data_IF_891237840122
#
_entry.id   IF_891237840122
#
_cell.length_a   1.000
_cell.length_b   1.000
_cell.length_c   1.000
_cell.angle_alpha   90.00
_cell.angle_beta   90.00
_cell.angle_gamma   90.00
#
_symmetry.space_group_name_H-M   'P 1'
#
loop_
_entity.id
_entity.type
_entity.pdbx_description
1 polymer ?
#
# COMPACT_ATOMS: atom_id res chain seq x y z
N UNK A 1 -4.11 -44.67 23.69
CA UNK A 1 -4.44 -44.39 22.40
C UNK A 1 -4.91 -44.93 21.51
N UNK A 2 -5.97 -45.40 20.62
CA UNK A 2 -6.39 -46.72 20.15
C UNK A 2 -5.34 -46.77 18.68
N UNK A 3 -5.43 -47.84 18.32
CA UNK A 3 -4.44 -48.22 17.12
C UNK A 3 -4.95 -47.54 15.76
N UNK A 4 -5.96 -47.17 15.87
CA UNK A 4 -7.30 -46.39 14.82
C UNK A 4 -6.44 -45.14 14.64
N UNK A 5 -6.16 -44.37 15.88
CA UNK A 5 -6.05 -42.95 15.80
C UNK A 5 -3.99 -42.97 15.49
N UNK A 6 -3.54 -43.71 15.99
CA UNK A 6 -2.20 -43.59 15.39
C UNK A 6 -1.44 -43.97 13.80
N UNK A 7 -2.65 -45.08 13.07
CA UNK A 7 -2.91 -45.69 11.69
C UNK A 7 -2.91 -43.72 10.65
N UNK A 8 -3.96 -43.18 11.24
CA UNK A 8 -4.52 -42.05 10.96
C UNK A 8 -3.50 -40.92 11.02
N UNK A 9 -2.85 -40.46 11.88
CA UNK A 9 -2.06 -39.85 12.05
C UNK A 9 -0.75 -39.84 11.04
N UNK A 10 -0.22 -41.61 11.03
CA UNK A 10 0.79 -41.75 10.14
C UNK A 10 0.26 -41.65 8.92
N UNK A 11 -0.67 -41.91 8.19
CA UNK A 11 -0.93 -41.45 6.82
C UNK A 11 -1.39 -40.06 6.68
N UNK A 12 -1.57 -39.32 7.67
CA UNK A 12 -1.56 -37.52 7.26
C UNK A 12 -0.21 -36.98 7.14
N UNK A 13 0.68 -37.76 8.39
CA UNK A 13 2.03 -37.13 8.22
C UNK A 13 2.51 -37.60 6.82
N UNK A 14 2.67 -38.97 6.31
CA UNK A 14 2.87 -39.06 4.56
C UNK A 14 2.31 -38.40 4.19
N UNK A 15 0.85 -37.71 3.73
CA UNK A 15 0.37 -36.78 2.72
C UNK A 15 1.39 -35.15 3.00
N UNK A 16 1.28 -34.85 4.30
CA UNK A 16 1.46 -33.78 4.17
C UNK A 16 3.14 -33.92 4.13
N UNK A 17 4.39 -34.32 3.96
CA UNK A 17 5.41 -34.37 3.85
C UNK A 17 5.32 -34.34 2.16
N UNK A 18 4.62 -35.05 1.57
CA UNK A 18 4.78 -35.24 0.40
C UNK A 18 3.85 -33.75 -0.44
N UNK A 19 3.35 -32.93 0.22
CA UNK A 19 2.54 -31.24 -0.11
C UNK A 19 3.55 -31.00 0.48
N UNK A 20 4.52 -30.58 1.14
CA UNK A 20 5.80 -30.21 1.46
C UNK A 20 6.54 -30.33 0.58
N UNK A 21 7.13 -31.55 -0.11
CA UNK A 21 8.31 -31.55 -1.66
C UNK A 21 7.42 -31.08 -2.50
N UNK A 22 6.27 -31.41 -3.03
CA UNK A 22 5.73 -30.84 -4.00
C UNK A 22 5.83 -29.18 -4.10
N UNK A 23 5.47 -28.49 -2.96
CA UNK A 23 5.64 -26.98 -2.50
C UNK A 23 6.88 -26.35 -2.85
N UNK A 24 7.28 -26.80 -2.22
CA UNK A 24 9.60 -27.09 -2.70
C UNK A 24 9.94 -27.33 -3.84
N UNK A 25 8.88 -28.34 -4.37
CA UNK A 25 9.82 -28.32 -6.23
C UNK A 25 8.96 -27.30 -7.28
N UNK A 26 7.53 -27.04 -6.51
CA UNK A 26 7.00 -26.04 -7.57
C UNK A 26 7.02 -24.60 -7.20
N UNK A 27 7.74 -24.64 -6.07
CA UNK A 27 8.44 -23.10 -5.60
C UNK A 27 6.93 -22.11 -5.34
N UNK A 28 5.75 -22.84 -4.84
CA UNK A 28 5.03 -22.00 -4.19
C UNK A 28 4.50 -22.02 -2.81
N UNK A 29 3.38 -21.22 -2.23
CA UNK A 29 3.42 -21.18 -0.85
C UNK A 29 1.67 -21.46 -0.83
N UNK A 30 1.60 -22.55 -0.12
CA UNK A 30 0.51 -22.80 0.53
C UNK A 30 0.20 -23.01 1.71
N UNK A 31 -1.21 -22.16 2.18
CA UNK A 31 -0.54 -21.76 3.75
C UNK A 31 -1.80 -23.15 4.79
N UNK A 32 -2.16 -23.60 4.25
CA UNK A 32 -3.04 -24.74 4.52
C UNK A 32 -1.63 -26.05 5.01
N UNK A 33 -1.13 -26.36 4.14
CA UNK A 33 0.14 -27.04 4.67
C UNK A 33 1.18 -26.65 5.30
N UNK A 34 1.66 -25.23 5.07
CA UNK A 34 2.38 -24.60 5.93
C UNK A 34 2.26 -24.32 7.23
N UNK A 35 0.66 -24.03 7.98
CA UNK A 35 0.61 -24.12 9.05
C UNK A 35 -0.70 -25.25 9.08
N UNK A 36 -0.32 -26.43 9.60
CA UNK A 36 -1.74 -26.77 9.51
C UNK A 36 -2.38 -27.18 10.65
N UNK A 37 -2.39 -26.65 11.61
CA UNK A 37 -2.96 -26.18 12.86
C UNK A 37 -3.83 -25.27 13.00
N UNK A 38 -3.52 -24.24 11.76
CA UNK A 38 -4.29 -22.85 11.89
C UNK A 38 -5.77 -23.36 11.28
N UNK A 39 -5.97 -24.44 10.17
CA UNK A 39 -6.80 -24.37 9.49
C UNK A 39 -7.94 -25.95 10.01
N UNK A 40 -9.06 -25.70 9.94
CA UNK A 40 -9.99 -27.01 9.94
C UNK A 40 -10.93 -27.00 8.70
N UNK A 41 -11.51 -28.16 8.88
CA UNK A 41 -12.20 -28.64 7.74
C UNK A 41 -11.53 -28.65 6.17
N UNK A 42 -10.39 -29.71 6.52
CA UNK A 42 -9.38 -29.88 4.55
C UNK A 42 -10.29 -30.26 4.04
N UNK A 43 -11.21 -30.69 3.72
CA UNK A 43 -12.22 -31.40 3.09
C UNK A 43 -13.16 -30.13 2.64
N UNK A 44 -12.96 -29.20 2.71
CA UNK A 44 -13.65 -27.67 2.27
C UNK A 44 -12.90 -27.55 1.08
N UNK A 45 -13.57 -26.77 -0.50
CA UNK A 45 -13.06 -25.77 -0.96
C UNK A 45 -13.18 -24.70 -0.12
N UNK A 46 -13.87 -23.86 0.68
CA UNK A 46 -13.15 -22.93 1.63
C UNK A 46 -12.51 -23.08 2.55
N UNK A 47 -11.56 -22.33 2.81
CA UNK A 47 -10.54 -22.02 4.17
C UNK A 47 -11.78 -22.01 5.21
N UNK A 48 -11.21 -23.05 6.30
CA UNK A 48 -12.04 -22.73 7.78
C UNK A 48 -11.09 -22.59 8.53
N UNK A 49 -10.64 -21.91 9.46
CA UNK A 49 -10.04 -21.32 10.32
C UNK A 49 -9.22 -19.84 10.04
N UNK A 50 -7.88 -19.96 10.30
CA UNK A 50 -6.93 -18.51 10.10
C UNK A 50 -6.40 -17.78 11.28
N UNK A 51 -5.63 -16.83 11.00
CA UNK A 51 -4.57 -16.45 11.69
C UNK A 51 -5.20 -15.80 12.85
N UNK A 52 -5.64 -15.56 13.79
CA UNK A 52 -5.26 -14.33 14.86
C UNK A 52 -4.55 -13.38 14.76
N UNK A 53 -3.31 -13.33 14.69
CA UNK A 53 -2.19 -12.15 13.99
C UNK A 53 -2.03 -12.26 12.86
N UNK A 54 -1.47 -11.65 12.11
CA UNK A 54 -0.30 -11.70 11.16
C UNK A 54 0.36 -9.95 11.13
N UNK A 55 1.37 -10.14 11.45
CA UNK A 55 2.48 -8.98 11.39
C UNK A 55 3.39 -8.92 10.04
N UNK A 56 3.72 -8.01 9.47
CA UNK A 56 4.90 -7.82 8.68
C UNK A 56 5.55 -6.42 7.97
N UNK A 57 6.38 -6.58 7.20
CA UNK A 57 6.76 -6.12 6.65
C UNK A 57 6.95 -6.42 5.27
N UNK A 58 6.04 -6.05 4.68
CA UNK A 58 6.20 -6.56 3.23
C UNK A 58 6.85 -6.04 1.93
N UNK A 59 7.42 -6.93 1.28
CA UNK A 59 8.22 -5.93 -0.10
C UNK A 59 7.63 -4.95 -0.91
N UNK A 60 8.40 -3.94 -1.02
CA UNK A 60 8.73 -2.78 -1.56
C UNK A 60 8.72 -2.81 -2.59
N UNK A 61 8.25 -3.97 -3.59
CA UNK A 61 8.77 -4.00 -5.09
C UNK A 61 7.58 -3.00 -5.91
N UNK A 62 8.02 -2.51 -6.78
CA UNK A 62 7.43 -1.55 -7.41
C UNK A 62 6.69 -2.42 -8.63
N UNK A 63 5.58 -2.07 -9.84
CA UNK A 63 4.69 -2.43 -10.34
C UNK A 63 5.04 -2.90 -11.88
N UNK A 64 6.51 -2.43 -12.20
CA UNK A 64 7.65 -2.23 -13.48
C UNK A 64 8.14 -3.84 -12.85
N UNK A 65 8.52 -4.09 -11.84
CA UNK A 65 9.53 -5.64 -11.50
C UNK A 65 8.53 -7.10 -11.42
N UNK A 66 7.23 -6.59 -11.71
CA UNK A 66 6.19 -7.47 -11.25
C UNK A 66 5.08 -7.80 -12.76
N UNK A 67 5.90 -7.50 -13.65
CA UNK A 67 4.94 -7.08 -14.91
C UNK A 67 4.79 -8.87 -15.34
N UNK A 68 5.31 -10.03 -15.30
CA UNK A 68 5.56 -11.11 -15.23
C UNK A 68 4.11 -11.89 -14.75
N UNK A 69 3.87 -11.39 -13.42
CA UNK A 69 2.68 -11.91 -12.06
C UNK A 69 1.36 -11.10 -12.58
N UNK A 70 1.37 -9.81 -13.54
CA UNK A 70 0.15 -8.94 -13.54
C UNK A 70 -0.92 -9.68 -14.20
N UNK A 71 -0.94 -10.78 -15.09
CA UNK A 71 -2.58 -11.69 -15.15
C UNK A 71 -2.84 -12.42 -14.15
N UNK A 72 -1.95 -13.22 -13.52
CA UNK A 72 -2.23 -13.68 -12.57
C UNK A 72 -2.43 -12.81 -10.67
N UNK A 73 -2.13 -11.93 -10.65
CA UNK A 73 -2.73 -10.86 -9.98
C UNK A 73 -3.76 -10.49 -10.14
N UNK A 74 -3.99 -10.39 -10.86
CA UNK A 74 -5.20 -9.47 -11.63
C UNK A 74 -6.38 -11.00 -11.80
N UNK A 75 -6.52 -12.04 -11.49
CA UNK A 75 -7.34 -13.58 -11.68
C UNK A 75 -6.77 -13.31 -9.94
N UNK A 76 -6.13 -12.94 -8.72
CA UNK A 76 -6.15 -13.80 -7.75
C UNK A 76 -6.65 -12.92 -6.69
N UNK A 77 -6.61 -11.28 -7.12
CA UNK A 77 -7.05 -10.09 -6.67
C UNK A 77 -7.81 -8.86 -7.28
N UNK A 78 -8.64 -9.32 -7.82
CA UNK A 78 -9.76 -8.44 -9.10
C UNK A 78 -10.00 -7.38 -8.08
N UNK A 79 -10.54 -7.26 -6.40
CA UNK A 79 -10.81 -6.02 -5.80
C UNK A 79 -9.74 -5.06 -5.60
N UNK A 80 -8.78 -5.62 -5.38
CA UNK A 80 -7.72 -4.54 -5.25
C UNK A 80 -6.67 -4.32 -6.34
N UNK A 81 -6.43 -5.02 -7.51
CA UNK A 81 -6.03 -4.89 -8.62
C UNK A 81 -5.70 -3.71 -8.80
N UNK A 82 -4.54 -3.10 -9.23
CA UNK A 82 -4.38 -1.63 -9.93
C UNK A 82 -3.17 -2.21 -10.95
N UNK A 83 -2.59 -1.98 -12.22
CA UNK A 83 -1.50 -1.79 -13.16
C UNK A 83 -0.42 -1.25 -12.81
N UNK A 84 -0.71 0.02 -11.89
CA UNK A 84 0.15 0.50 -11.30
C UNK A 84 1.02 0.47 -9.38
N UNK A 85 -0.19 -0.87 -9.16
CA UNK A 85 -0.13 -1.34 -7.62
C UNK A 85 1.64 -1.97 -7.20
N UNK A 86 2.02 -1.04 -6.63
CA UNK A 86 2.82 -1.93 -5.57
C UNK A 86 2.41 -3.74 -5.29
N UNK A 87 4.08 -4.57 -4.96
CA UNK A 87 3.34 -5.96 -4.88
C UNK A 87 2.38 -6.07 -3.34
N UNK A 88 3.18 -5.48 -2.35
CA UNK A 88 2.47 -5.04 -1.13
C UNK A 88 0.63 -4.86 -0.43
N UNK A 89 0.59 -4.28 -1.82
CA UNK A 89 -1.25 -4.11 -1.89
C UNK A 89 -1.51 -5.27 -2.11
N UNK A 90 -1.14 -6.70 -2.84
CA UNK A 90 -1.61 -7.83 -3.18
C UNK A 90 -1.45 -8.43 -1.62
N UNK A 91 -0.52 -7.94 -0.91
CA UNK A 91 -0.30 -9.02 0.37
C UNK A 91 -1.48 -8.81 1.58
N UNK A 92 -1.38 -6.85 1.65
CA UNK A 92 -3.26 -7.01 2.06
C UNK A 92 -4.17 -7.85 2.12
N UNK A 93 -4.24 -7.84 0.85
CA UNK A 93 -5.74 -8.33 0.65
C UNK A 93 -5.66 -10.09 0.14
N UNK A 94 -4.70 -10.45 0.37
CA UNK A 94 -4.30 -12.28 1.01
C UNK A 94 -4.16 -12.20 2.08
N UNK A 95 -3.81 -11.55 2.93
CA UNK A 95 -3.77 -11.52 4.74
C UNK A 95 -4.80 -11.49 4.81
N UNK A 96 -5.87 -10.48 5.01
CA UNK A 96 -7.62 -9.92 5.27
C UNK A 96 -8.32 -11.37 4.84
N UNK A 97 -8.15 -12.29 3.91
CA UNK A 97 -8.59 -13.58 3.97
C UNK A 97 -7.99 -14.72 4.60
N UNK A 98 -6.54 -14.22 4.93
CA UNK A 98 -6.18 -15.59 5.61
C UNK A 98 -6.35 -15.26 7.55
N UNK A 99 -6.53 -14.19 7.80
CA UNK A 99 -7.85 -13.81 9.24
C UNK A 99 -8.91 -14.13 9.56
N UNK A 100 -9.03 -14.95 10.75
CA UNK A 100 -10.24 -15.04 11.34
C UNK A 100 -10.73 -13.68 11.63
N UNK A 101 -12.52 -14.01 11.73
CA UNK A 101 -13.05 -13.20 12.18
C UNK A 101 -12.55 -12.11 13.86
N UNK A 102 -12.32 -11.24 13.60
CA UNK A 102 -12.44 -10.81 15.00
C UNK A 102 -10.36 -10.57 14.99
N UNK A 103 -9.43 -11.40 14.16
CA UNK A 103 -8.39 -11.66 13.77
C UNK A 103 -7.36 -9.93 13.15
N UNK A 104 -6.05 -9.51 13.58
CA UNK A 104 -5.77 -8.39 13.55
C UNK A 104 -4.42 -8.47 12.80
N UNK A 105 -4.23 -7.85 11.98
CA UNK A 105 -2.98 -7.32 10.31
C UNK A 105 -2.51 -6.03 10.84
N UNK A 106 -1.09 -6.18 11.25
CA UNK A 106 -0.52 -5.18 11.30
C UNK A 106 1.08 -5.18 10.65
N UNK A 107 0.56 -4.07 9.38
CA UNK A 107 2.12 -3.81 8.60
C UNK A 107 2.97 -2.48 8.68
N UNK A 108 4.31 -2.53 8.55
CA UNK A 108 4.88 -1.21 8.19
C UNK A 108 5.00 -1.28 6.49
N UNK A 109 5.08 -0.17 6.32
CA UNK A 109 4.65 0.07 4.86
C UNK A 109 5.10 1.12 4.45
N UNK A 110 5.31 1.98 2.82
CA UNK A 110 4.77 3.47 3.22
C UNK A 110 3.40 3.99 2.79
N UNK A 111 3.47 5.04 3.64
CA UNK A 111 2.37 6.32 3.57
C UNK A 111 1.61 6.32 2.14
N UNK A 112 2.96 6.01 1.42
CA UNK A 112 2.07 6.22 -0.48
C UNK A 112 0.88 5.77 -0.42
N UNK A 113 0.39 4.79 -0.43
CA UNK A 113 -0.97 4.23 -0.65
C UNK A 113 -1.84 4.53 -0.42
N UNK A 114 -1.91 5.51 0.93
CA UNK A 114 -2.77 6.18 1.54
C UNK A 114 -4.15 6.95 0.58
N UNK A 115 -2.52 7.91 -0.20
CA UNK A 115 -3.16 8.97 -1.46
C UNK A 115 -3.12 8.40 -2.43
N UNK A 116 -2.69 7.60 -3.18
CA UNK A 116 -2.39 7.24 -4.21
C UNK A 116 -3.54 6.51 -5.31
N UNK A 117 -3.61 7.21 -6.37
CA UNK A 117 -4.77 6.44 -7.49
C UNK A 117 -5.10 4.81 -7.36
N UNK A 118 -3.82 4.18 -7.78
CA UNK A 118 -3.37 2.56 -8.11
C UNK A 118 -4.40 1.70 -6.41
N UNK A 119 -4.26 2.33 -5.09
CA UNK A 119 -4.72 1.75 -4.21
C UNK A 119 -5.67 2.02 -3.58
N UNK A 120 -6.75 2.86 -4.74
CA UNK A 120 -8.40 2.99 -4.34
C UNK A 120 -9.05 1.68 -4.03
N UNK A 121 -8.83 0.34 -4.69
CA UNK A 121 -9.19 -0.70 -4.29
C UNK A 121 -9.03 -0.86 -3.12
N UNK A 122 -7.47 -0.83 -2.93
CA UNK A 122 -7.34 -1.64 -1.35
C UNK A 122 -7.91 -0.35 -0.57
N UNK A 123 -7.62 0.75 -0.62
CA UNK A 123 -8.83 1.55 0.76
C UNK A 123 -10.33 0.66 0.49
N UNK A 124 -10.83 0.84 -0.86
CA UNK A 124 -12.63 -0.08 -0.71
C UNK A 124 -12.61 -1.36 0.07
N UNK A 125 -11.13 -1.81 -0.20
CA UNK A 125 -11.30 -3.41 0.49
C UNK A 125 -11.12 -3.37 2.14
N UNK A 126 -10.34 -2.23 2.62
CA UNK A 126 -10.19 -1.66 4.25
C UNK A 126 -11.70 -1.35 4.38
N UNK A 127 -12.26 -0.59 3.88
CA UNK A 127 -13.78 -0.09 3.81
C UNK A 127 -15.07 -0.77 4.17
N UNK A 128 -14.70 -2.06 3.23
CA UNK A 128 -15.92 -2.63 3.18
C UNK A 128 -15.35 -4.18 3.64
N UNK A 129 -14.60 -4.80 4.04
CA UNK A 129 -13.70 -5.77 4.70
C UNK A 129 -12.80 -5.49 6.54
N UNK A 130 -12.81 -4.88 6.53
CA UNK A 130 -11.89 -4.19 7.83
C UNK A 130 -12.25 -3.10 8.28
N UNK A 131 -11.97 -3.38 9.54
CA UNK A 131 -12.17 -1.98 10.88
C UNK A 131 -10.60 -1.61 11.10
N UNK A 132 -10.34 -0.40 10.20
CA UNK A 132 -9.09 0.21 10.62
C UNK A 132 -8.78 0.55 12.28
N UNK A 133 -8.27 -0.25 12.86
CA UNK A 133 -8.12 0.04 14.60
C UNK A 133 -6.50 1.34 15.05
N UNK A 134 -5.71 1.08 14.25
CA UNK A 134 -5.02 2.18 14.21
C UNK A 134 -4.10 2.53 12.82
N UNK A 135 -3.58 3.64 12.72
CA UNK A 135 -2.64 4.14 11.57
C UNK A 135 -1.53 5.38 12.24
N UNK A 136 -0.44 5.31 12.05
CA UNK A 136 0.31 5.88 12.05
C UNK A 136 1.50 6.26 10.64
N UNK A 137 1.26 7.48 10.60
CA UNK A 137 2.06 8.60 9.56
C UNK A 137 3.75 9.05 10.65
N UNK A 138 4.41 8.20 10.16
CA UNK A 138 5.82 9.40 10.70
C UNK A 138 6.37 10.06 9.67
N UNK A 139 5.81 10.55 8.88
CA UNK A 139 6.48 10.98 7.12
C UNK A 139 7.88 10.33 7.32
N UNK A 140 8.20 11.43 6.40
CA UNK A 140 10.28 11.33 5.93
C UNK A 140 10.91 10.70 6.96
N UNK A 141 10.64 9.90 7.87
CA UNK A 141 11.01 9.51 8.76
C UNK A 141 13.18 8.76 8.47
N UNK A 142 13.52 9.44 7.89
CA UNK A 142 14.95 8.71 7.22
C UNK A 142 15.85 7.92 8.84
N UNK A 143 15.54 8.49 10.03
CA UNK A 143 16.16 7.93 11.41
C UNK A 143 15.68 6.13 11.40
N UNK A 144 14.79 5.89 11.07
CA UNK A 144 14.40 4.68 10.99
C UNK A 144 14.83 3.89 9.75
N UNK A 145 14.99 3.86 8.64
CA UNK A 145 15.92 3.28 7.99
C UNK A 145 17.06 4.31 6.91
N UNK A 146 17.98 4.67 7.35
CA UNK A 146 18.70 5.27 7.43
C UNK A 146 19.61 5.23 5.56
N UNK A 147 19.51 3.91 5.42
CA UNK A 147 19.59 3.57 4.29
C UNK A 147 18.67 3.40 2.91
N UNK A 148 17.57 3.89 3.43
CA UNK A 148 16.49 3.93 2.76
C UNK A 148 15.58 5.32 2.58
N UNK A 149 15.34 6.22 1.72
CA UNK A 149 14.41 6.78 1.54
C UNK A 149 13.14 6.64 1.86
N UNK A 150 12.20 6.28 2.76
CA UNK A 150 11.02 6.01 2.73
C UNK A 150 10.05 6.44 3.77
N UNK A 151 8.52 6.21 3.62
CA UNK A 151 7.91 6.86 4.21
C UNK A 151 7.02 6.10 5.05
N UNK A 152 7.45 5.46 6.42
CA UNK A 152 7.23 4.27 6.66
C UNK A 152 5.58 4.72 7.93
N UNK A 153 4.85 4.28 7.64
CA UNK A 153 3.78 3.98 7.79
C UNK A 153 3.47 2.55 8.86
N UNK A 154 2.65 2.42 9.84
CA UNK A 154 2.22 1.63 10.68
C UNK A 154 0.36 1.39 10.39
N UNK A 155 -0.05 0.44 10.34
CA UNK A 155 -1.25 0.10 10.25
C UNK A 155 -1.30 -1.03 10.66
N UNK A 156 -3.07 -0.93 12.06
CA UNK A 156 -3.46 -2.36 12.56
C UNK A 156 -4.77 -2.17 11.85
N UNK A 157 -5.23 -3.41 11.55
CA UNK A 157 -6.61 -3.46 11.08
C UNK A 157 -7.33 -4.99 11.30
N UNK A 158 -8.74 -4.49 11.88
CA UNK A 158 -9.09 -5.97 12.15
C UNK A 158 -10.24 -6.58 11.46
N UNK A 159 -10.31 -8.13 11.20
CA UNK A 159 -11.36 -8.50 10.23
C UNK A 159 -12.82 -8.06 11.02
N UNK A 160 -13.93 -7.89 10.65
CA UNK A 160 -15.20 -8.15 11.26
C UNK A 160 -15.49 -9.30 12.26
N UNK A 161 -16.15 -9.20 13.83
CA UNK A 161 -16.26 -10.71 14.19
C UNK A 161 -18.31 -10.44 14.31
N UNK A 162 -18.69 -9.83 13.71
CA UNK A 162 -19.98 -10.03 14.27
C UNK A 162 -20.31 -9.11 14.94
N UNK A 163 -19.87 -8.23 16.05
CA UNK A 163 -19.82 -7.42 16.80
C UNK A 163 -20.08 -6.15 15.98
N UNK A 164 -20.36 -4.77 16.56
CA UNK A 164 -20.39 -3.32 16.04
C UNK A 164 -19.30 -3.05 15.93
N UNK A 165 -19.34 -2.28 14.67
CA UNK A 165 -17.92 -1.52 14.22
C UNK A 165 -17.57 -0.70 15.24
N UNK A 166 -16.04 -0.70 15.68
CA UNK A 166 -15.47 0.47 16.40
C UNK A 166 -16.25 2.54 15.60
N UNK A 167 -16.60 3.03 16.27
CA UNK A 167 -16.98 4.82 15.72
C UNK A 167 -15.80 5.25 15.30
N UNK A 168 -15.11 5.14 16.19
CA UNK A 168 -13.29 5.86 15.87
C UNK A 168 -12.18 4.61 15.71
N UNK A 169 -11.32 5.62 14.83
CA UNK A 169 -10.04 4.78 14.52
C UNK A 169 -8.62 5.78 15.00
N UNK A 170 -8.12 5.01 15.85
CA UNK A 170 -7.08 5.85 16.53
C UNK A 170 -6.22 6.26 15.32
N UNK A 171 -5.20 7.51 15.23
CA UNK A 171 -4.53 7.94 14.13
C UNK A 171 -3.48 8.98 15.00
N UNK A 172 -1.84 8.58 14.43
CA UNK A 172 -0.65 9.24 14.69
C UNK A 172 0.02 10.01 13.36
N UNK A 173 0.27 10.90 13.68
CA UNK A 173 1.08 12.00 12.78
C UNK A 173 2.06 12.71 13.51
N UNK A 174 3.51 11.99 13.19
CA UNK A 174 4.46 12.54 13.62
C UNK A 174 5.33 13.11 12.75
N UNK A 175 5.76 14.79 12.75
CA UNK A 175 6.12 14.83 11.75
C UNK A 175 7.88 14.46 11.65
N UNK A 176 8.20 14.54 10.33
CA UNK A 176 9.22 13.45 10.10
C UNK A 176 10.55 14.27 10.78
N UNK A 177 10.64 15.60 11.00
CA UNK A 177 11.52 16.18 12.23
C UNK A 177 11.40 16.29 13.92
N UNK A 178 10.32 15.34 13.84
CA UNK A 178 9.62 15.70 15.24
C UNK A 178 9.86 14.05 15.97
N UNK A 179 10.42 12.88 15.33
CA UNK A 179 10.31 11.36 15.12
C UNK A 179 11.70 11.58 16.25
N UNK A 180 11.06 10.96 17.08
CA UNK A 180 12.44 10.73 18.23
C UNK A 180 12.85 9.49 18.62
N UNK A 181 14.02 9.50 18.76
CA UNK A 181 15.08 7.70 18.64
C UNK A 181 15.31 7.38 19.89
N UNK A 182 14.07 7.74 20.68
CA UNK A 182 14.22 6.95 22.07
C UNK A 182 12.71 7.02 22.66
N UNK A 183 11.83 6.23 23.65
CA UNK A 183 10.42 6.52 23.78
C UNK A 183 9.25 7.01 22.79
N UNK A 184 9.52 6.01 21.76
CA UNK A 184 8.67 6.32 20.63
C UNK A 184 7.07 6.33 20.57
N UNK A 185 7.13 4.96 21.86
CA UNK A 185 5.79 4.65 22.40
C UNK A 185 5.21 6.16 22.81
N UNK A 186 5.91 6.23 24.00
CA UNK A 186 5.37 7.67 24.61
C UNK A 186 5.29 9.05 23.35
N UNK A 187 5.75 8.92 22.30
CA UNK A 187 5.25 9.84 21.69
C UNK A 187 4.67 9.61 20.52
N UNK A 188 4.27 8.47 20.34
CA UNK A 188 2.96 7.83 19.71
C UNK A 188 1.78 7.87 20.46
N UNK A 189 1.84 7.68 21.99
CA UNK A 189 0.65 7.68 22.50
C UNK A 189 0.46 9.30 22.63
N UNK A 190 1.32 10.26 23.10
CA UNK A 190 1.15 11.85 22.68
C UNK A 190 0.10 12.21 21.69
N UNK A 191 0.76 11.86 20.44
CA UNK A 191 0.41 12.39 19.02
C UNK A 191 -0.87 11.65 18.56
N UNK A 192 -1.01 10.55 19.49
CA UNK A 192 -2.47 9.92 18.87
C UNK A 192 -3.73 10.97 19.20
N UNK A 193 -4.46 10.75 17.88
CA UNK A 193 -5.71 11.46 18.24
C UNK A 193 -6.88 10.14 17.54
N UNK A 194 -8.66 10.40 18.03
CA UNK A 194 -9.05 9.54 17.22
C UNK A 194 -9.70 10.53 15.82
N UNK A 195 -10.12 9.87 14.78
CA UNK A 195 -10.95 10.05 14.08
C UNK A 195 -11.67 9.06 13.34
N UNK A 196 -12.90 9.91 12.81
CA UNK A 196 -14.17 8.81 12.98
C UNK A 196 -14.03 7.61 11.51
N UNK A 197 -14.40 6.41 11.87
CA UNK A 197 -13.90 5.41 10.82
C UNK A 197 -14.72 5.75 9.33
N UNK A 198 -15.73 6.43 9.64
CA UNK A 198 -16.27 6.72 8.41
C UNK A 198 -15.57 7.39 7.62
N UNK A 199 -14.30 8.47 7.96
CA UNK A 199 -12.82 9.20 7.65
C UNK A 199 -12.42 7.94 6.44
N UNK A 200 -12.93 6.87 6.40
CA UNK A 200 -11.44 5.51 5.56
C UNK A 200 -12.27 5.15 4.81
N UNK A 201 -12.69 5.51 3.42
CA UNK A 201 -13.55 5.58 2.42
C UNK A 201 -12.32 5.25 1.25
N UNK A 202 -13.18 4.55 0.05
CA UNK A 202 -12.19 4.35 -0.94
C UNK A 202 -11.17 5.78 -1.35
N UNK A 203 -11.59 7.16 -1.17
CA UNK A 203 -10.66 8.58 -1.80
C UNK A 203 -9.70 8.50 -0.65
N UNK A 204 -8.41 9.29 -1.27
CA UNK A 204 -7.23 9.63 -0.63
C UNK A 204 -8.10 9.87 1.18
N UNK A 205 -7.14 9.38 2.01
CA UNK A 205 -6.88 9.30 3.06
C UNK A 205 -5.89 10.85 3.62
N UNK A 206 -6.66 11.58 4.20
CA UNK A 206 -6.40 12.99 5.04
C UNK A 206 -5.83 12.44 6.77
N UNK A 207 -4.59 12.26 6.93
CA UNK A 207 -4.43 11.56 8.29
C UNK A 207 -4.85 13.28 9.48
N UNK A 208 -4.51 14.42 8.92
CA UNK A 208 -4.03 15.85 8.96
C UNK A 208 -4.96 15.53 10.93
N UNK A 209 -4.23 16.61 11.86
CA UNK A 209 -5.25 16.46 12.46
C UNK A 209 -6.28 17.57 12.70
N UNK A 210 -7.42 17.08 13.49
CA UNK A 210 -8.88 17.93 13.73
C UNK A 210 -8.50 19.62 13.60
N UNK A 211 -7.94 20.05 14.29
CA UNK A 211 -7.46 21.72 14.13
C UNK A 211 -6.51 21.70 12.77
N UNK A 212 -5.73 21.39 12.07
CA UNK A 212 -5.26 21.70 11.25
C UNK A 212 -6.20 21.14 10.01
N UNK A 213 -7.01 20.28 9.96
CA UNK A 213 -8.19 19.98 9.24
C UNK A 213 -9.42 21.40 9.09
N UNK A 214 -9.33 21.60 9.95
CA UNK A 214 -10.38 22.69 10.48
C UNK A 214 -9.87 24.23 9.55
N UNK A 215 -8.18 23.77 10.11
CA UNK A 215 -7.79 25.46 9.16
C UNK A 215 -7.75 25.71 7.83
N UNK A 216 -7.51 23.84 7.31
CA UNK A 216 -7.58 23.92 5.72
C UNK A 216 -8.36 24.16 4.97
N UNK A 217 -9.74 24.09 5.86
CA UNK A 217 -11.50 24.26 5.53
C UNK A 217 -11.56 25.83 5.81
N UNK A 218 -11.07 26.35 6.38
CA UNK A 218 -11.06 28.04 6.33
C UNK A 218 -10.00 28.12 5.64
N UNK A 219 -8.81 28.03 5.51
CA UNK A 219 -8.57 28.70 3.96
C UNK A 219 -8.70 28.55 2.80
N UNK A 220 -9.57 27.46 2.29
CA UNK A 220 -10.40 26.40 0.95
C UNK A 220 -11.02 27.54 1.25
N UNK A 221 -12.18 27.73 2.18
CA UNK A 221 -13.24 28.79 2.21
C UNK A 221 -13.05 30.36 2.13
N UNK A 222 -11.89 30.72 2.49
CA UNK A 222 -11.55 32.30 2.10
C UNK A 222 -11.37 32.72 1.34
N UNK A 223 -11.07 31.90 0.44
CA UNK A 223 -10.24 32.27 -1.64
C UNK A 223 -10.53 31.81 -2.67
N UNK A 224 -10.74 32.04 -4.06
CA UNK A 224 -11.05 31.47 -5.05
C UNK A 224 -9.93 30.51 -5.65
N UNK A 225 -9.80 29.68 -5.86
CA UNK A 225 -9.14 28.42 -6.36
C UNK A 225 -8.10 28.82 -7.40
N UNK A 226 -7.49 28.87 -7.34
CA UNK A 226 -6.23 29.07 -8.45
C UNK A 226 -6.90 29.22 -10.07
N UNK A 227 -7.05 27.54 -10.21
CA UNK A 227 -7.26 27.61 -11.93
C UNK A 227 -8.97 28.02 -12.07
N UNK A 228 -9.63 28.65 -10.96
CA UNK A 228 -10.99 29.34 -11.15
C UNK A 228 -10.62 30.27 -11.36
N UNK A 229 -9.89 31.11 -10.47
CA UNK A 229 -9.20 32.53 -10.83
C UNK A 229 -8.80 33.07 -12.01
N UNK A 230 -7.61 32.03 -12.47
CA UNK A 230 -6.83 31.77 -13.73
C UNK A 230 -8.20 31.39 -15.12
N UNK A 231 -8.69 30.91 -14.41
CA UNK A 231 -9.83 30.06 -15.80
C UNK A 231 -9.34 28.98 -16.80
N UNK A 232 -8.41 28.69 -15.90
CA UNK A 232 -7.02 27.45 -16.52
C UNK A 232 -6.39 26.89 -15.08
N UNK A 233 -6.71 25.15 -15.78
CA UNK A 233 -5.77 24.21 -14.72
C UNK A 233 -4.45 24.26 -14.87
N UNK A 234 -3.36 24.29 -13.90
CA UNK A 234 -2.09 23.76 -13.88
C UNK A 234 -1.95 23.07 -15.00
N UNK A 235 -1.11 23.51 -15.98
CA UNK A 235 -0.80 22.17 -16.97
C UNK A 235 0.84 21.86 -16.23
N UNK A 236 1.07 20.65 -17.07
CA UNK A 236 2.52 19.76 -16.58
C UNK A 236 3.63 20.59 -18.19
N UNK A 237 4.57 21.39 -17.25
CA UNK A 237 5.52 21.83 -18.31
C UNK A 237 6.01 20.73 -19.22
N UNK A 238 6.85 21.04 -19.90
CA UNK A 238 7.40 20.45 -21.38
C UNK A 238 8.53 19.28 -20.79
N UNK A 239 8.29 18.20 -20.91
CA UNK A 239 8.94 17.20 -20.50
C UNK A 239 10.11 16.45 -21.29
N UNK A 240 11.04 16.84 -21.40
CA UNK A 240 11.76 16.38 -22.18
C UNK A 240 12.41 15.66 -22.77
N UNK A 241 12.59 14.60 -21.52
CA UNK A 241 13.47 13.12 -21.00
C UNK A 241 15.00 13.21 -21.41
N UNK A 242 15.58 14.24 -21.48
CA UNK A 242 16.62 14.30 -22.36
C UNK A 242 16.94 15.57 -20.98
N UNK A 243 17.47 15.54 -19.69
CA UNK A 243 17.83 16.23 -19.09
C UNK A 243 19.62 17.18 -19.46
N UNK A 244 19.84 16.27 -19.85
CA UNK A 244 21.60 16.50 -20.74
C UNK A 244 21.59 17.38 -21.81
N UNK A 245 20.01 17.64 -22.43
CA UNK A 245 20.75 18.52 -23.48
C UNK A 245 20.03 19.81 -22.86
N UNK A 246 19.27 20.15 -21.75
CA UNK A 246 18.54 21.29 -21.26
C UNK A 246 19.67 21.63 -20.17
N UNK A 247 20.01 21.44 -19.40
CA UNK A 247 21.47 21.50 -17.94
C UNK A 247 22.52 21.86 -18.63
N UNK A 248 22.48 23.16 -18.87
CA UNK A 248 23.61 23.71 -19.87
C UNK A 248 24.73 24.45 -18.89
N UNK A 249 25.85 23.43 -18.35
CA UNK A 249 26.55 23.70 -17.18
C UNK A 249 27.39 25.09 -17.92
N UNK A 250 28.18 26.16 -17.08
CA UNK A 250 28.88 27.64 -17.12
C UNK A 250 29.93 26.88 -18.07
N UNK A 251 30.40 25.29 -18.03
CA UNK A 251 32.11 24.89 -18.46
C UNK A 251 31.41 24.95 -19.94
N UNK A 252 30.13 24.77 -20.50
CA UNK A 252 29.57 23.97 -21.82
C UNK A 252 30.47 25.48 -22.78
N UNK A 253 31.19 25.40 -24.04
CA UNK A 253 31.82 26.09 -25.40
C UNK A 253 30.37 27.21 -25.23
N UNK A 254 30.66 28.48 -25.66
CA UNK A 254 29.62 29.39 -25.99
C UNK A 254 29.17 29.09 -27.05
N UNK A 255 29.00 28.40 -27.64
CA UNK A 255 28.54 28.00 -29.43
C UNK A 255 26.95 26.87 -29.08
N UNK A 256 26.98 26.42 -27.91
CA UNK A 256 25.91 25.91 -27.03
C UNK A 256 25.04 26.97 -26.68
N UNK A 257 24.93 28.17 -26.52
CA UNK A 257 24.29 29.28 -25.82
C UNK A 257 23.77 29.80 -27.05
N UNK A 258 22.99 29.42 -28.05
CA UNK A 258 22.60 30.19 -29.17
C UNK A 258 20.65 30.00 -28.30
N UNK A 259 19.54 31.08 -28.52
CA UNK A 259 18.59 30.81 -28.06
C UNK A 259 17.68 29.88 -29.20
N UNK A 260 16.91 28.51 -28.87
CA UNK A 260 16.52 27.78 -29.98
C UNK A 260 15.39 28.70 -30.04
N UNK A 261 15.34 29.22 -31.73
CA UNK A 261 13.99 29.72 -31.94
C UNK A 261 13.06 28.64 -32.35
N UNK A 262 11.63 28.36 -32.04
CA UNK A 262 10.66 27.83 -32.01
C UNK A 262 10.29 28.39 -33.50
N UNK A 263 10.46 28.29 -34.69
CA UNK A 263 9.97 28.50 -35.69
C UNK A 263 8.29 27.93 -35.84
N UNK A 264 7.57 28.62 -35.54
CA UNK A 264 6.20 27.68 -36.19
C UNK A 264 5.98 27.33 -36.99
N UNK A 265 5.91 26.12 -37.26
CA UNK A 265 5.44 25.31 -38.31
C UNK A 265 4.27 24.26 -38.12
N UNK A 266 2.94 25.38 -38.17
CA UNK A 266 1.46 24.28 -38.46
C UNK A 266 1.61 23.44 -39.50
N UNK A 267 1.90 22.30 -39.66
CA UNK A 267 1.10 21.89 -41.04
C UNK A 267 1.23 20.01 -40.54
N UNK A 268 0.01 19.57 -40.75
CA UNK A 268 -0.17 18.14 -40.56
C UNK A 268 0.56 17.36 -41.66
N UNK A 269 0.43 16.14 -41.13
CA UNK A 269 1.73 15.22 -41.91
C UNK A 269 1.97 14.16 -41.43
N UNK A 270 1.10 12.50 -41.68
CA UNK A 270 1.96 11.23 -41.04
C UNK A 270 2.59 10.98 -41.54
N UNK A 271 3.76 10.32 -41.20
CA UNK A 271 4.58 9.25 -41.24
C UNK A 271 5.23 9.12 -40.32
N UNK A 272 5.43 7.78 -39.44
CA UNK A 272 6.58 6.70 -39.06
C UNK A 272 7.57 6.90 -39.67
N UNK A 273 9.01 7.17 -38.76
CA UNK A 273 9.66 5.56 -39.04
C UNK A 273 10.88 5.39 -37.83
N UNK A 274 10.67 3.72 -37.98
CA UNK A 274 11.23 3.03 -36.70
C UNK A 274 12.92 3.54 -36.75
N UNK A 275 13.74 3.55 -35.61
CA UNK A 275 14.83 2.30 -34.99
C UNK A 275 14.25 2.19 -33.38
#
# INVERSE_FOLDING_TARGET
MSDGVRILAQRFAGILSRARELIRSEKFQNWQVAFPGVWTRWESAELHGGFDVILGNPPYVRQELIKAYKSQLKRAFPDSYDGSADLYVYFFDQDLRLLKPGGRLSYVVTNKWMRAGYAEGLRQLFADKAWIEFVADFGHAKKFFPDADVFPSVIVVRKPSGEDAPEDTQVCVIPRDDVPEKALDEAVSKATYPLPRAHFTKVSWVLEPPVVASLMRKIRGSGIPLAEFAGAKPYRGILTGLNEAFLINSELPRYCRRPFRLSHAASAGSSRPAW
#
